data_IF_104273539258
#
_entry.id   IF_104273539258
#
_cell.length_a   1.000
_cell.length_b   1.000
_cell.length_c   1.000
_cell.angle_alpha   90.00
_cell.angle_beta   90.00
_cell.angle_gamma   90.00
#
_symmetry.space_group_name_H-M   'P 1'
#
loop_
_entity.id
_entity.type
_entity.pdbx_description
1 polymer ?
#
# COMPACT_ATOMS: atom_id res chain seq x y z
N UNK A 1 33.96 28.75 -2.05
CA UNK A 1 32.66 28.95 -2.41
C UNK A 1 31.39 28.55 -1.64
N UNK A 2 30.89 29.58 -1.45
CA UNK A 2 29.58 29.38 -0.43
C UNK A 2 28.61 29.16 -1.57
N UNK A 3 28.02 27.80 -0.78
CA UNK A 3 26.68 26.96 -1.27
C UNK A 3 25.75 28.05 -1.59
N UNK A 4 24.62 27.20 -2.25
CA UNK A 4 23.46 28.09 -3.01
C UNK A 4 22.55 27.44 -1.80
N UNK A 5 21.74 29.12 -1.55
CA UNK A 5 20.44 29.01 -0.15
C UNK A 5 19.83 27.83 -0.86
N UNK A 6 18.72 27.40 -0.07
CA UNK A 6 17.75 26.14 -0.05
C UNK A 6 17.02 26.71 -1.17
N UNK A 7 16.30 27.96 -1.01
CA UNK A 7 15.65 28.48 -2.21
C UNK A 7 16.16 28.30 -3.42
N UNK A 8 16.93 28.83 -3.93
CA UNK A 8 18.10 28.91 -4.89
C UNK A 8 18.44 27.14 -5.29
N UNK A 9 18.09 26.14 -4.70
CA UNK A 9 18.32 24.88 -4.75
C UNK A 9 17.53 24.07 -5.21
N UNK A 10 16.09 24.63 -4.66
CA UNK A 10 14.54 24.39 -5.14
C UNK A 10 13.97 25.06 -6.36
N UNK A 11 14.69 26.09 -6.59
CA UNK A 11 14.49 26.30 -7.69
C UNK A 11 15.01 25.85 -8.96
N UNK A 12 16.27 25.89 -8.90
CA UNK A 12 17.27 24.99 -10.01
C UNK A 12 16.50 23.28 -10.11
N UNK A 13 16.07 22.67 -8.83
CA UNK A 13 15.63 21.48 -9.52
C UNK A 13 14.15 21.66 -10.08
N UNK A 14 13.29 22.17 -9.93
CA UNK A 14 11.92 22.93 -10.18
C UNK A 14 12.00 22.66 -11.55
N UNK A 15 13.47 23.47 -12.15
CA UNK A 15 13.55 23.74 -13.15
C UNK A 15 13.81 22.61 -14.20
N UNK A 16 15.49 21.92 -13.46
CA UNK A 16 15.91 20.21 -14.32
C UNK A 16 14.56 19.40 -14.72
N UNK A 17 13.83 19.04 -13.00
CA UNK A 17 12.82 18.76 -12.95
C UNK A 17 11.63 18.97 -14.36
N UNK A 18 11.09 19.49 -14.85
CA UNK A 18 10.58 20.54 -16.22
C UNK A 18 11.36 20.16 -17.53
N UNK A 19 12.82 20.43 -17.45
CA UNK A 19 13.30 20.14 -18.45
C UNK A 19 13.28 19.12 -19.30
N UNK A 20 13.70 17.95 -18.38
CA UNK A 20 13.37 16.52 -17.79
C UNK A 20 12.01 15.93 -18.51
N UNK A 21 11.24 16.74 -18.05
CA UNK A 21 8.99 16.44 -18.45
C UNK A 21 9.21 16.72 -19.58
N UNK A 22 9.88 18.33 -20.01
CA UNK A 22 9.61 18.50 -21.58
C UNK A 22 10.23 17.32 -22.25
N UNK A 23 11.66 16.90 -22.06
CA UNK A 23 12.18 15.87 -22.79
C UNK A 23 11.30 14.61 -23.22
N UNK A 24 10.44 14.06 -21.84
CA UNK A 24 9.74 13.07 -22.21
C UNK A 24 8.66 12.98 -23.05
N UNK A 25 7.77 14.75 -22.83
CA UNK A 25 7.01 14.75 -23.80
C UNK A 25 7.11 14.65 -25.35
N UNK A 26 8.32 15.15 -25.24
CA UNK A 26 8.78 15.52 -27.14
C UNK A 26 9.29 14.35 -27.23
N UNK A 27 9.28 13.16 -26.26
CA UNK A 27 10.32 11.58 -27.00
C UNK A 27 8.79 10.77 -26.76
N UNK A 28 7.50 10.69 -26.27
CA UNK A 28 6.60 10.60 -26.41
C UNK A 28 5.80 10.22 -27.78
N UNK A 29 5.49 11.92 -27.96
CA UNK A 29 5.11 12.11 -29.45
C UNK A 29 5.82 11.92 -30.42
N UNK A 30 7.21 11.66 -30.56
CA UNK A 30 7.98 11.03 -31.56
C UNK A 30 7.92 9.78 -31.60
N UNK A 31 7.79 9.15 -30.49
CA UNK A 31 7.32 7.82 -30.56
C UNK A 31 6.13 7.32 -31.17
N UNK A 32 5.24 7.88 -30.57
CA UNK A 32 3.92 7.58 -31.07
C UNK A 32 3.81 7.79 -33.15
N UNK A 33 4.13 8.66 -33.24
CA UNK A 33 4.40 9.19 -34.30
C UNK A 33 5.23 8.27 -35.65
N UNK A 34 6.00 7.80 -34.81
CA UNK A 34 7.02 6.69 -35.26
C UNK A 34 6.15 5.54 -35.83
N UNK A 35 5.57 4.91 -34.58
CA UNK A 35 4.90 3.81 -34.75
C UNK A 35 3.32 4.10 -35.18
N UNK A 36 2.45 4.94 -35.87
CA UNK A 36 1.48 5.28 -36.54
C UNK A 36 1.83 5.12 -37.73
N UNK A 37 2.62 6.14 -38.25
CA UNK A 37 2.74 6.33 -39.96
C UNK A 37 4.12 4.78 -40.27
N UNK A 38 4.53 4.23 -39.02
CA UNK A 38 5.04 2.86 -39.28
C UNK A 38 6.40 3.37 -40.18
N UNK A 39 7.14 4.52 -39.53
CA UNK A 39 8.15 4.92 -39.93
C UNK A 39 9.40 4.05 -39.47
N UNK A 40 8.89 3.31 -38.14
CA UNK A 40 10.49 2.74 -37.44
C UNK A 40 10.88 1.61 -38.32
N UNK A 41 9.80 0.74 -39.95
CA UNK A 41 9.71 -0.29 -40.61
C UNK A 41 11.01 0.67 -41.74
N UNK A 42 10.84 1.68 -42.19
CA UNK A 42 11.92 2.61 -43.29
C UNK A 42 13.35 2.78 -42.26
N UNK A 43 13.06 2.76 -41.36
CA UNK A 43 14.35 3.06 -40.23
C UNK A 43 14.89 1.32 -40.12
N UNK A 44 14.72 0.77 -40.42
CA UNK A 44 15.04 -0.80 -40.65
C UNK A 44 15.19 -1.64 -39.03
N UNK A 45 13.90 -1.03 -38.08
CA UNK A 45 13.49 -1.56 -37.35
C UNK A 45 11.92 -2.23 -37.01
N UNK A 46 11.73 -3.46 -36.18
CA UNK A 46 10.25 -3.78 -36.72
C UNK A 46 9.41 -3.47 -36.01
N UNK A 47 9.53 -2.22 -34.79
CA UNK A 47 8.27 -1.62 -33.96
C UNK A 47 9.18 -0.21 -33.40
N UNK A 48 8.12 1.03 -32.87
CA UNK A 48 8.81 1.39 -32.79
C UNK A 48 9.77 1.70 -31.46
N UNK A 49 9.07 0.51 -30.57
CA UNK A 49 9.48 0.16 -28.98
C UNK A 49 11.68 -0.14 -29.70
N UNK A 50 11.44 -1.38 -30.52
CA UNK A 50 12.33 -1.68 -31.33
C UNK A 50 13.82 -0.36 -30.96
N UNK A 51 13.05 0.17 -32.28
CA UNK A 51 13.84 1.59 -32.56
C UNK A 51 14.30 2.34 -31.14
N UNK A 52 13.49 2.44 -30.10
CA UNK A 52 14.14 2.98 -28.96
C UNK A 52 14.83 2.52 -28.19
N UNK A 53 14.71 1.13 -28.26
CA UNK A 53 15.55 0.20 -27.25
C UNK A 53 16.73 -0.04 -28.20
N UNK A 54 17.04 0.27 -29.37
CA UNK A 54 18.11 -0.65 -29.63
C UNK A 54 19.13 0.37 -30.46
N UNK A 55 18.29 1.95 -31.11
CA UNK A 55 19.32 2.75 -31.83
C UNK A 55 19.23 3.70 -30.20
N UNK A 56 18.02 4.26 -29.68
CA UNK A 56 18.26 5.36 -28.50
C UNK A 56 18.78 4.81 -27.24
N UNK A 57 19.08 3.71 -27.24
CA UNK A 57 19.22 3.00 -26.01
C UNK A 57 18.79 3.09 -24.80
N UNK A 58 17.10 3.16 -24.79
CA UNK A 58 16.46 3.01 -23.83
C UNK A 58 16.30 1.50 -23.14
N UNK A 59 15.97 1.50 -21.59
CA UNK A 59 15.31 0.79 -21.53
C UNK A 59 13.90 0.32 -21.92
N UNK A 60 13.46 -1.07 -22.55
CA UNK A 60 12.14 -1.45 -22.67
C UNK A 60 11.28 -0.95 -22.02
N UNK A 61 11.17 -1.01 -21.21
CA UNK A 61 10.48 -0.61 -19.85
C UNK A 61 9.67 0.97 -20.08
N UNK A 62 10.33 1.65 -20.25
CA UNK A 62 10.46 2.94 -20.52
C UNK A 62 10.06 3.55 -21.81
N UNK A 63 10.28 2.79 -22.73
CA UNK A 63 10.37 2.80 -24.48
C UNK A 63 8.93 2.60 -23.91
N UNK A 64 8.12 1.63 -23.86
CA UNK A 64 6.43 1.18 -23.56
C UNK A 64 6.16 2.26 -23.01
N UNK A 65 6.35 2.98 -22.03
CA UNK A 65 5.51 3.70 -21.15
C UNK A 65 5.27 5.07 -22.22
N UNK A 66 6.44 5.68 -22.95
CA UNK A 66 7.01 6.71 -23.54
C UNK A 66 5.75 6.67 -25.03
N UNK A 67 6.16 5.64 -25.41
CA UNK A 67 5.32 4.94 -26.70
C UNK A 67 3.87 5.40 -26.30
N UNK A 68 3.33 4.75 -24.90
CA UNK A 68 2.01 4.54 -24.55
C UNK A 68 1.24 6.11 -24.24
N UNK A 69 1.60 6.83 -23.29
CA UNK A 69 1.68 8.22 -23.37
C UNK A 69 1.39 8.69 -24.36
N UNK A 70 2.00 9.11 -25.09
CA UNK A 70 2.42 9.51 -26.27
C UNK A 70 0.88 9.61 -27.34
N UNK A 71 1.01 7.91 -27.70
CA UNK A 71 -0.61 7.58 -28.13
C UNK A 71 -1.20 8.38 -27.49
N UNK A 72 -1.63 8.24 -26.28
CA UNK A 72 -3.05 8.75 -25.12
C UNK A 72 -3.14 9.76 -24.69
N UNK A 73 -1.61 10.36 -24.94
CA UNK A 73 -1.86 12.21 -24.93
C UNK A 73 -2.66 12.82 -26.24
N UNK A 74 -2.59 12.15 -27.20
CA UNK A 74 -3.46 13.23 -28.46
C UNK A 74 -4.95 12.86 -28.48
N UNK A 75 -5.40 11.76 -27.60
CA UNK A 75 -6.98 12.08 -27.70
C UNK A 75 -7.47 12.81 -25.89
N UNK A 76 -6.31 12.74 -25.04
CA UNK A 76 -6.51 13.45 -23.77
C UNK A 76 -5.99 14.69 -23.30
N UNK A 77 -6.84 15.90 -23.96
CA UNK A 77 -6.42 16.84 -24.44
C UNK A 77 -6.54 17.33 -23.32
N UNK A 78 -7.21 17.57 -22.44
CA UNK A 78 -7.20 18.38 -21.21
C UNK A 78 -6.07 18.08 -19.63
N UNK A 79 -5.49 16.28 -20.36
CA UNK A 79 -4.40 16.36 -19.62
C UNK A 79 -2.97 16.76 -20.20
N UNK A 80 -2.61 16.74 -21.78
CA UNK A 80 -2.41 17.19 -22.10
C UNK A 80 -1.86 18.70 -22.16
N UNK A 81 -2.82 19.35 -21.78
CA UNK A 81 -2.98 21.14 -22.14
C UNK A 81 -2.80 21.13 -20.27
N UNK A 82 -2.88 20.49 -19.24
CA UNK A 82 -2.68 20.53 -18.29
C UNK A 82 -0.76 20.78 -17.74
N UNK A 83 -0.31 19.31 -18.68
CA UNK A 83 1.37 19.12 -18.64
C UNK A 83 1.42 20.44 -19.22
N UNK A 84 1.42 20.77 -20.05
CA UNK A 84 1.96 21.34 -21.19
C UNK A 84 1.90 23.25 -19.89
N UNK A 85 0.87 23.17 -19.66
CA UNK A 85 0.31 24.46 -18.61
C UNK A 85 1.47 24.14 -17.02
N UNK A 86 2.21 23.15 -17.01
CA UNK A 86 3.27 22.72 -15.84
C UNK A 86 1.84 22.52 -14.51
N UNK A 87 0.70 22.19 -14.75
CA UNK A 87 -0.06 21.76 -13.68
C UNK A 87 0.34 20.17 -13.43
N UNK A 88 0.79 19.63 -14.15
CA UNK A 88 1.29 18.01 -13.78
C UNK A 88 2.20 17.80 -14.46
N UNK A 89 3.20 16.76 -13.52
CA UNK A 89 4.43 16.51 -13.94
C UNK A 89 4.41 15.21 -14.72
N UNK A 90 5.39 14.93 -15.09
CA UNK A 90 5.50 13.82 -16.52
C UNK A 90 4.83 12.13 -15.63
N UNK A 91 5.50 12.31 -14.04
CA UNK A 91 5.34 11.65 -13.89
C UNK A 91 3.66 10.89 -13.25
N UNK A 92 3.09 11.79 -13.53
CA UNK A 92 1.49 11.59 -12.76
C UNK A 92 1.08 11.64 -14.43
N UNK A 93 1.77 11.92 -15.30
CA UNK A 93 0.81 12.05 -16.90
C UNK A 93 0.84 11.00 -17.31
N UNK A 94 1.74 9.81 -16.84
CA UNK A 94 2.19 8.49 -17.38
C UNK A 94 0.80 7.45 -16.74
N UNK A 95 1.13 8.01 -14.87
CA UNK A 95 -0.03 7.28 -14.68
C UNK A 95 -1.69 7.19 -14.78
N UNK A 96 -1.60 8.88 -14.91
CA UNK A 96 -3.01 8.74 -15.59
C UNK A 96 -3.69 8.14 -17.10
N UNK A 97 -2.61 8.44 -17.93
CA UNK A 97 -3.05 7.97 -19.00
C UNK A 97 -3.03 6.01 -19.43
N UNK A 98 -2.65 5.39 -18.15
CA UNK A 98 -2.66 3.96 -17.85
C UNK A 98 -4.18 3.54 -18.09
N UNK A 99 -4.87 5.00 -17.53
CA UNK A 99 -6.73 4.40 -17.20
C UNK A 99 -7.33 5.21 -17.72
N UNK A 100 -7.35 6.76 -18.16
CA UNK A 100 -8.41 7.35 -18.22
C UNK A 100 -8.21 7.43 -20.06
N UNK A 101 -9.52 7.51 -20.24
CA UNK A 101 -10.46 7.84 -21.20
C UNK A 101 -10.94 9.18 -21.58
N UNK A 102 -11.33 9.34 -23.01
CA UNK A 102 -11.42 10.72 -23.36
C UNK A 102 -13.06 10.94 -22.34
N UNK A 103 -13.92 10.31 -22.07
CA UNK A 103 -14.56 10.48 -21.31
C UNK A 103 -14.65 10.30 -19.54
N UNK A 104 -13.66 9.81 -19.23
CA UNK A 104 -13.09 10.15 -17.39
C UNK A 104 -12.07 10.73 -17.51
N UNK A 105 -11.49 11.81 -18.52
CA UNK A 105 -10.53 12.61 -18.70
C UNK A 105 -10.70 13.30 -17.66
N UNK A 106 -11.63 14.43 -17.55
CA UNK A 106 -11.63 15.40 -16.64
C UNK A 106 -11.59 14.93 -14.80
N UNK A 107 -12.32 13.98 -14.80
CA UNK A 107 -11.77 13.15 -13.41
C UNK A 107 -10.82 13.13 -12.40
N UNK A 108 -10.05 12.18 -13.85
CA UNK A 108 -8.43 11.52 -13.66
C UNK A 108 -7.82 12.71 -14.00
N UNK A 109 -8.25 13.87 -14.19
CA UNK A 109 -7.54 15.23 -13.95
C UNK A 109 -7.41 16.05 -12.93
N UNK A 110 -8.98 16.39 -12.51
CA UNK A 110 -8.85 16.65 -11.18
C UNK A 110 -8.43 16.05 -10.19
N UNK A 111 -8.12 14.46 -10.05
CA UNK A 111 -7.82 13.89 -9.15
C UNK A 111 -6.19 13.92 -9.46
N UNK A 112 -5.96 13.95 -10.35
CA UNK A 112 -4.21 14.29 -10.19
C UNK A 112 -4.11 15.05 -9.59
N UNK A 113 -4.36 16.62 -9.95
CA UNK A 113 -4.32 17.88 -9.44
C UNK A 113 -4.71 17.64 -7.95
N UNK A 114 -5.31 16.86 -7.15
CA UNK A 114 -5.52 16.95 -6.33
C UNK A 114 -4.78 16.16 -5.01
N UNK A 115 -3.83 15.12 -5.93
CA UNK A 115 -3.67 13.89 -5.45
C UNK A 115 -2.28 14.24 -5.15
N UNK A 116 -1.70 13.33 -3.93
CA UNK A 116 -0.10 12.89 -3.97
C UNK A 116 0.09 11.86 -4.83
N UNK A 117 1.67 11.95 -5.20
CA UNK A 117 1.55 11.22 -6.47
C UNK A 117 1.89 9.59 -5.78
N UNK A 118 2.05 9.11 -4.43
CA UNK A 118 1.24 7.69 -3.82
C UNK A 118 0.10 7.34 -3.66
N UNK A 119 -0.70 8.48 -3.52
CA UNK A 119 -2.53 8.42 -3.44
C UNK A 119 -2.73 8.16 -5.42
N UNK A 120 -2.41 8.71 -6.39
CA UNK A 120 -2.58 8.59 -7.25
C UNK A 120 -2.06 7.00 -8.03
N UNK A 121 -1.18 6.49 -7.57
CA UNK A 121 -0.41 5.37 -7.92
C UNK A 121 -1.57 4.32 -7.51
N UNK A 122 -1.89 4.08 -6.58
CA UNK A 122 -2.91 3.40 -5.51
C UNK A 122 -4.12 3.56 -6.64
N UNK A 123 -4.84 5.28 -6.67
CA UNK A 123 -5.82 4.38 -7.37
C UNK A 123 -5.55 4.04 -9.04
N UNK A 124 -5.06 4.84 -9.66
CA UNK A 124 -4.41 3.69 -11.00
C UNK A 124 -4.50 2.11 -10.78
N UNK A 125 -3.65 1.92 -9.62
CA UNK A 125 -3.58 0.48 -9.76
C UNK A 125 -4.90 -0.58 -9.52
N UNK A 126 -6.05 0.60 -9.10
CA UNK A 126 -7.51 -0.14 -8.70
C UNK A 126 -8.08 0.11 -9.98
N UNK A 127 -8.02 0.96 -10.66
CA UNK A 127 -9.05 1.31 -11.85
C UNK A 127 -8.59 0.57 -13.02
N UNK A 128 -9.22 0.33 -13.52
CA UNK A 128 -9.56 -0.26 -14.95
C UNK A 128 -9.54 0.42 -15.98
N UNK A 129 -9.16 0.33 -17.63
CA UNK A 129 -9.45 1.61 -18.51
C UNK A 129 -10.32 2.11 -18.84
N UNK A 130 -10.95 3.27 -18.36
CA UNK A 130 -12.16 3.79 -18.88
C UNK A 130 -12.88 3.96 -17.68
N UNK A 131 -12.37 3.16 -16.20
CA UNK A 131 -13.20 3.78 -15.08
C UNK A 131 -12.94 5.36 -14.91
N UNK A 132 -13.99 5.80 -13.80
CA UNK A 132 -13.53 7.23 -12.88
C UNK A 132 -12.95 6.82 -12.19
N UNK A 133 -12.18 7.75 -11.53
CA UNK A 133 -11.07 7.58 -10.34
C UNK A 133 -12.15 7.43 -9.19
N UNK A 134 -11.50 6.28 -8.64
CA UNK A 134 -12.31 5.82 -7.26
C UNK A 134 -12.34 6.63 -6.85
N UNK A 135 -13.59 6.95 -6.13
CA UNK A 135 -14.01 7.76 -4.43
C UNK A 135 -12.63 7.51 -3.50
N UNK A 136 -12.44 7.84 -3.16
CA UNK A 136 -10.81 7.65 -2.03
C UNK A 136 -11.80 7.17 -1.06
N UNK A 137 -13.13 7.31 -0.44
CA UNK A 137 -13.64 6.14 -0.03
C UNK A 137 -14.12 4.94 0.00
N UNK A 138 -13.01 4.29 0.06
CA UNK A 138 -12.98 2.84 -0.04
C UNK A 138 -11.60 2.29 1.02
N UNK A 139 -11.84 0.90 1.82
CA UNK A 139 -11.24 0.42 2.63
C UNK A 139 -10.08 -0.33 1.88
N UNK A 140 -9.02 -0.08 1.96
CA UNK A 140 -7.93 -0.62 1.48
C UNK A 140 -7.96 -2.25 0.90
N UNK A 141 -8.02 -2.25 -0.13
CA UNK A 141 -8.14 -4.20 -0.64
C UNK A 141 -6.44 -4.59 -0.62
N UNK A 142 -5.95 -4.70 0.55
CA UNK A 142 -4.19 -4.84 0.85
C UNK A 142 -4.78 -6.53 -0.03
N UNK A 143 -3.99 -6.72 -1.03
CA UNK A 143 -3.64 -8.38 -1.44
C UNK A 143 -2.25 -8.64 -0.94
N UNK A 144 -2.30 -10.06 -0.27
CA UNK A 144 -1.17 -10.16 0.26
C UNK A 144 -0.72 -12.15 -0.27
N UNK A 145 -0.11 -12.13 -0.90
CA UNK A 145 0.49 -13.39 -1.49
C UNK A 145 1.02 -14.14 -0.62
N UNK A 146 0.60 -15.83 -0.22
CA UNK A 146 1.53 -16.75 0.47
C UNK A 146 2.14 -17.73 -0.90
N UNK A 147 3.27 -17.69 -0.34
CA UNK A 147 4.20 -19.10 -1.16
C UNK A 147 4.57 -19.47 -0.46
N UNK A 148 4.42 -21.37 -0.57
CA UNK A 148 4.88 -22.42 0.09
C UNK A 148 6.05 -23.23 -0.77
N UNK A 149 6.94 -23.81 -0.39
CA UNK A 149 7.34 -25.37 -1.21
C UNK A 149 6.91 -25.97 -0.08
N UNK A 150 6.63 -27.45 -1.01
CA UNK A 150 5.97 -28.50 -0.39
C UNK A 150 6.82 -29.36 -0.58
N UNK A 151 7.32 -30.76 0.48
CA UNK A 151 8.42 -31.94 0.13
C UNK A 151 7.07 -32.58 -0.89
N UNK A 152 7.52 -33.90 -1.13
CA UNK A 152 6.47 -35.03 -1.61
C UNK A 152 5.67 -35.74 -1.14
N UNK A 153 6.08 -35.58 0.34
CA UNK A 153 4.74 -36.08 1.59
C UNK A 153 3.68 -35.04 1.78
N UNK A 154 4.17 -33.64 1.70
CA UNK A 154 3.27 -33.01 2.41
C UNK A 154 2.31 -32.36 1.05
N UNK A 155 2.62 -32.75 -0.35
CA UNK A 155 2.12 -32.08 -1.72
C UNK A 155 1.14 -33.50 -1.48
N UNK A 156 1.66 -34.76 -1.12
CA UNK A 156 0.38 -35.83 -1.36
C UNK A 156 -0.43 -35.82 -0.68
N UNK A 157 -0.01 -35.21 0.73
CA UNK A 157 -1.46 -34.43 1.78
C UNK A 157 -2.36 -33.30 1.69
N UNK A 158 -1.71 -32.53 0.50
CA UNK A 158 -2.32 -31.33 0.08
C UNK A 158 -2.97 -32.01 -0.95
N UNK A 159 -2.41 -32.86 -1.92
CA UNK A 159 -3.61 -33.13 -2.86
C UNK A 159 -4.82 -34.38 -2.26
N UNK A 160 -4.44 -34.92 -1.26
CA UNK A 160 -5.14 -35.63 -0.81
C UNK A 160 -6.61 -34.89 0.17
N UNK A 161 -6.33 -33.77 0.93
CA UNK A 161 -7.12 -32.83 1.04
C UNK A 161 -7.59 -31.94 0.60
N UNK A 162 -7.26 -31.26 -1.04
CA UNK A 162 -7.76 -31.07 -1.67
C UNK A 162 -9.21 -31.68 -2.86
N UNK A 163 -8.58 -33.17 -2.94
CA UNK A 163 -9.84 -34.14 -3.39
C UNK A 163 -10.77 -34.36 -2.58
N UNK A 164 -10.97 -34.44 -1.29
CA UNK A 164 -12.35 -34.19 -0.16
C UNK A 164 -12.40 -33.14 0.14
N UNK A 165 -12.10 -32.28 -0.06
CA UNK A 165 -13.01 -30.89 0.03
C UNK A 165 -13.73 -30.40 -1.57
N UNK A 166 -13.23 -31.10 -2.44
CA UNK A 166 -13.60 -31.19 -3.63
C UNK A 166 -14.88 -31.77 -3.94
N UNK A 167 -14.89 -33.23 -3.47
CA UNK A 167 -16.10 -33.97 -3.54
C UNK A 167 -17.12 -33.68 -2.06
N UNK A 168 -17.26 -32.63 -1.40
CA UNK A 168 -18.30 -32.33 -0.47
C UNK A 168 -18.78 -30.81 -1.27
N UNK A 169 -17.95 -30.29 -1.58
CA UNK A 169 -18.53 -28.66 -2.22
C UNK A 169 -19.10 -28.96 -3.84
N UNK A 170 -19.12 -29.97 -4.71
CA UNK A 170 -19.12 -30.15 -5.71
C UNK A 170 -18.46 -30.25 -6.60
N UNK A 171 -18.51 -30.98 -7.74
CA UNK A 171 -16.88 -30.97 -8.79
C UNK A 171 -17.45 -29.73 -10.17
N UNK A 172 -17.08 -28.43 -9.33
CA UNK A 172 -17.19 -27.51 -10.21
C UNK A 172 -15.81 -27.16 -10.81
N UNK A 173 -16.00 -27.22 -12.18
CA UNK A 173 -14.31 -26.57 -12.64
C UNK A 173 -13.76 -25.47 -12.41
N UNK A 174 -14.32 -24.65 -11.86
CA UNK A 174 -14.21 -23.25 -10.93
C UNK A 174 -13.53 -23.08 -9.52
N UNK A 175 -13.07 -24.53 -9.04
CA UNK A 175 -12.40 -24.84 -7.66
C UNK A 175 -11.40 -24.30 -7.71
N UNK A 176 -10.69 -23.26 -7.36
CA UNK A 176 -8.93 -22.81 -7.08
C UNK A 176 -8.85 -23.29 -5.63
N UNK A 177 -7.36 -23.44 -5.82
CA UNK A 177 -7.01 -23.08 -4.66
C UNK A 177 -6.84 -22.33 -3.77
N UNK A 178 -7.78 -21.37 -4.23
CA UNK A 178 -7.51 -20.26 -3.19
C UNK A 178 -8.67 -20.61 -2.07
N UNK A 179 -10.06 -21.26 -2.75
CA UNK A 179 -11.47 -21.82 -2.73
C UNK A 179 -11.24 -22.52 -1.55
N UNK A 180 -10.23 -23.91 -1.32
CA UNK A 180 -9.70 -24.49 -0.52
C UNK A 180 -9.12 -23.97 0.97
N UNK A 181 -8.17 -22.85 0.54
CA UNK A 181 -7.55 -22.34 1.47
C UNK A 181 -8.69 -21.73 2.69
N UNK A 182 -9.57 -20.99 1.57
CA UNK A 182 -10.98 -20.10 2.16
C UNK A 182 -11.72 -21.10 3.29
N UNK A 183 -11.58 -21.80 2.82
CA UNK A 183 -13.02 -23.51 3.10
C UNK A 183 -12.35 -23.55 4.67
N UNK A 184 -10.48 -23.97 4.40
CA UNK A 184 -9.74 -24.47 5.92
C UNK A 184 -9.69 -23.55 6.96
N UNK A 185 -9.62 -21.97 6.37
CA UNK A 185 -9.51 -20.56 7.19
C UNK A 185 -11.65 -20.79 8.12
N UNK A 186 -12.21 -20.72 7.05
CA UNK A 186 -13.58 -20.93 8.00
C UNK A 186 -13.57 -22.27 8.95
N UNK A 187 -12.96 -22.98 8.86
CA UNK A 187 -13.19 -24.01 9.36
C UNK A 187 -12.53 -24.39 10.68
N UNK A 188 -11.49 -23.36 10.53
CA UNK A 188 -10.15 -23.10 11.94
C UNK A 188 -11.06 -21.84 12.81
N UNK A 189 -11.47 -20.72 11.65
CA UNK A 189 -12.02 -19.54 12.38
C UNK A 189 -13.34 -20.16 13.07
N UNK A 190 -14.36 -20.87 12.53
CA UNK A 190 -15.62 -20.84 13.46
C UNK A 190 -15.27 -22.07 14.20
N UNK A 191 -14.82 -22.16 14.83
CA UNK A 191 -14.14 -22.91 16.08
C UNK A 191 -13.12 -23.03 17.22
N UNK A 192 -13.07 -22.97 18.54
CA UNK A 192 -12.13 -22.88 19.33
C UNK A 192 -11.74 -24.45 19.54
N UNK A 193 -10.01 -24.12 19.91
CA UNK A 193 -9.50 -25.76 20.27
C UNK A 193 -9.84 -25.97 21.96
N UNK A 194 -10.86 -27.14 22.07
CA UNK A 194 -10.36 -27.57 22.80
C UNK A 194 -9.37 -28.63 23.10
N UNK A 195 -8.72 -28.80 24.31
CA UNK A 195 -7.55 -29.72 24.40
C UNK A 195 -7.40 -30.92 23.50
N UNK A 196 -6.08 -31.19 23.23
CA UNK A 196 -5.30 -32.24 22.29
C UNK A 196 -6.48 -32.96 21.96
N UNK A 197 -7.51 -33.27 20.87
CA UNK A 197 -7.91 -34.52 19.75
C UNK A 197 -9.13 -35.28 21.01
N UNK A 198 -10.31 -34.23 21.08
CA UNK A 198 -11.66 -34.62 20.37
C UNK A 198 -12.47 -33.16 20.98
N UNK A 199 -13.32 -32.29 20.22
CA UNK A 199 -14.43 -31.26 20.38
C UNK A 199 -13.37 -30.16 20.57
N UNK A 200 -14.44 -29.46 18.87
CA UNK A 200 -14.50 -27.76 19.05
C UNK A 200 -15.56 -27.65 18.92
N UNK A 201 -15.44 -26.46 19.99
CA UNK A 201 -16.67 -25.59 20.23
C UNK A 201 -17.14 -25.04 18.92
N UNK A 202 -18.02 -25.02 18.78
CA UNK A 202 -18.33 -23.85 17.74
C UNK A 202 -18.33 -22.31 18.28
N UNK A 203 -17.59 -21.41 17.38
CA UNK A 203 -18.10 -19.74 17.74
C UNK A 203 -18.53 -19.25 16.47
N UNK A 204 -19.10 -18.55 17.02
CA UNK A 204 -19.86 -17.14 15.74
C UNK A 204 -18.54 -16.48 15.80
N UNK A 205 -17.76 -16.76 14.78
CA UNK A 205 -16.60 -16.08 14.77
C UNK A 205 -16.81 -15.72 12.92
N UNK A 206 -16.87 -14.74 12.86
CA UNK A 206 -16.69 -14.31 11.39
C UNK A 206 -15.48 -13.86 11.18
N UNK A 207 -15.17 -13.80 9.75
CA UNK A 207 -13.30 -13.05 9.49
C UNK A 207 -13.49 -11.89 9.23
N UNK A 208 -14.59 -11.49 9.94
CA UNK A 208 -14.29 -9.99 9.59
C UNK A 208 -15.39 -9.28 10.79
N UNK A 209 -14.80 -7.94 11.42
CA UNK A 209 -15.75 -7.30 12.28
C UNK A 209 -16.36 -6.39 11.60
N UNK A 210 -17.43 -6.12 11.42
CA UNK A 210 -18.26 -4.91 10.59
C UNK A 210 -18.20 -3.71 11.85
N UNK A 211 -17.27 -2.68 11.49
CA UNK A 211 -17.62 -1.26 12.25
C UNK A 211 -17.58 -0.20 11.49
N UNK A 212 -19.07 0.14 11.66
CA UNK A 212 -20.02 1.47 10.73
C UNK A 212 -19.47 2.53 11.37
N UNK A 213 -18.90 3.59 10.38
CA UNK A 213 -18.84 5.48 10.63
C UNK A 213 -19.78 6.16 10.14
N UNK A 214 -21.15 6.30 10.72
CA UNK A 214 -21.61 7.62 10.33
C UNK A 214 -22.80 7.79 11.76
N UNK A 215 -23.50 9.10 11.51
CA UNK A 215 -24.32 8.64 12.53
C UNK A 215 -25.35 8.13 12.50
N UNK A 216 -25.83 7.28 11.36
CA UNK A 216 -27.15 6.38 11.56
C UNK A 216 -26.42 5.17 10.42
N UNK A 217 -26.66 3.89 11.41
CA UNK A 217 -26.52 2.91 10.28
C UNK A 217 -27.98 2.43 9.58
N UNK A 218 -27.77 2.54 8.12
CA UNK A 218 -28.65 2.28 7.06
C UNK A 218 -28.33 0.55 7.20
N UNK A 219 -29.35 -0.13 7.64
CA UNK A 219 -29.13 -1.52 7.45
C UNK A 219 -30.41 -1.43 6.22
N UNK A 220 -30.69 -2.92 5.96
CA UNK A 220 -31.85 -3.40 4.86
C UNK A 220 -33.02 -3.00 5.64
N UNK A 221 -33.50 -2.49 6.89
CA UNK A 221 -34.19 -2.67 7.90
C UNK A 221 -34.69 -1.04 8.25
N UNK A 222 -33.70 -0.61 8.07
CA UNK A 222 -33.90 1.23 8.19
C UNK A 222 -32.88 1.51 9.40
N UNK A 223 -33.35 2.90 9.53
CA UNK A 223 -32.20 3.96 9.70
C UNK A 223 -32.18 3.75 11.98
N UNK A 224 -30.97 3.36 12.60
CA UNK A 224 -31.58 3.97 14.03
C UNK A 224 -30.13 4.67 14.65
N UNK A 225 -30.38 5.67 15.76
CA UNK A 225 -29.77 6.88 15.95
C UNK A 225 -28.75 6.03 16.93
N UNK A 226 -27.56 6.50 16.81
CA UNK A 226 -26.33 6.31 17.41
C UNK A 226 -26.28 7.25 18.93
N UNK A 227 -25.36 7.21 20.37
CA UNK A 227 -25.43 7.20 21.58
C UNK A 227 -24.62 8.56 21.40
N UNK A 228 -24.76 9.87 22.27
CA UNK A 228 -23.98 11.21 22.29
C UNK A 228 -22.20 10.96 22.81
N UNK A 229 -22.03 10.40 23.66
CA UNK A 229 -20.77 9.43 24.09
C UNK A 229 -19.73 9.01 22.58
N UNK A 230 -20.38 8.54 21.75
CA UNK A 230 -19.82 7.99 20.69
C UNK A 230 -19.05 9.20 19.95
N UNK A 231 -19.77 10.44 19.98
CA UNK A 231 -19.49 11.80 19.04
C UNK A 231 -18.32 12.39 19.29
N UNK A 232 -18.16 12.66 20.63
CA UNK A 232 -16.83 13.30 21.54
C UNK A 232 -16.13 12.93 21.03
N UNK A 233 -15.75 11.35 20.61
CA UNK A 233 -14.39 11.05 20.52
C UNK A 233 -13.59 11.44 18.98
N UNK A 234 -14.29 11.71 18.23
CA UNK A 234 -13.73 11.36 17.02
C UNK A 234 -13.35 13.22 16.52
N UNK A 235 -13.41 14.02 17.65
CA UNK A 235 -12.51 15.29 17.63
C UNK A 235 -10.87 16.19 17.95
N UNK A 236 -10.56 14.87 17.96
CA UNK A 236 -9.39 14.83 18.83
C UNK A 236 -8.18 14.30 18.36
N UNK A 237 -7.92 14.55 16.70
CA UNK A 237 -6.44 14.19 16.16
C UNK A 237 -5.98 15.36 15.38
N UNK A 238 -4.92 16.13 16.40
CA UNK A 238 -3.99 17.08 15.84
C UNK A 238 -2.00 16.36 16.30
N UNK A 239 -1.84 16.61 14.79
CA UNK A 239 -0.41 15.95 15.14
C UNK A 239 0.57 16.20 15.87
N UNK A 240 1.76 15.39 15.90
CA UNK A 240 2.91 15.05 16.78
C UNK A 240 3.57 16.17 17.15
N UNK A 241 4.21 17.21 17.59
CA UNK A 241 4.93 18.25 17.46
C UNK A 241 6.17 17.61 16.91
N UNK A 242 6.96 18.42 15.91
CA UNK A 242 8.10 17.86 15.17
C UNK A 242 9.64 18.19 16.21
N UNK A 243 9.06 18.63 17.18
CA UNK A 243 10.26 18.49 18.40
C UNK A 243 10.17 17.14 19.01
N UNK A 244 8.85 17.35 19.39
CA UNK A 244 8.61 15.78 20.37
C UNK A 244 8.93 14.83 19.61
N UNK A 245 8.88 14.27 18.45
CA UNK A 245 8.51 13.22 17.22
C UNK A 245 10.47 13.74 16.92
N UNK A 246 11.56 14.14 17.09
CA UNK A 246 12.72 14.10 17.38
C UNK A 246 13.18 13.58 18.01
N UNK A 247 12.90 13.90 19.47
CA UNK A 247 13.25 13.43 20.84
C UNK A 247 13.12 12.01 20.80
N UNK A 248 11.62 11.91 20.84
CA UNK A 248 11.20 10.57 20.58
C UNK A 248 11.99 9.11 20.01
N UNK A 249 12.28 9.87 18.67
CA UNK A 249 13.15 8.84 17.41
C UNK A 249 14.58 9.04 17.96
N UNK A 250 15.27 9.99 18.63
CA UNK A 250 16.32 9.37 19.14
C UNK A 250 16.60 9.25 20.38
N UNK A 251 15.72 8.84 21.19
CA UNK A 251 15.77 8.00 22.50
C UNK A 251 15.58 6.50 21.93
N UNK A 252 14.98 6.45 20.62
CA UNK A 252 14.56 4.65 20.48
C UNK A 252 15.71 4.17 19.51
N UNK A 253 17.01 5.14 19.22
CA UNK A 253 18.21 5.08 17.86
C UNK A 253 18.00 4.89 16.73
N UNK A 254 16.98 5.55 16.40
CA UNK A 254 16.16 5.78 15.10
C UNK A 254 15.19 4.42 13.93
N UNK A 255 14.71 4.02 15.15
CA UNK A 255 14.60 2.34 14.63
C UNK A 255 12.97 1.82 15.35
N UNK A 256 12.44 1.41 14.48
CA UNK A 256 11.20 1.13 15.15
C UNK A 256 11.54 -0.11 16.57
N UNK A 257 10.99 0.17 17.27
CA UNK A 257 11.21 -0.65 18.44
C UNK A 257 10.44 -2.14 18.73
N UNK A 258 9.45 -2.79 17.60
CA UNK A 258 9.14 -3.69 17.38
C UNK A 258 9.70 -4.48 16.44
N UNK A 259 10.27 -3.77 15.33
CA UNK A 259 10.91 -5.20 14.13
C UNK A 259 12.15 -4.23 13.75
N UNK A 260 13.00 -3.37 13.86
CA UNK A 260 14.07 -2.80 14.25
C UNK A 260 14.12 -1.90 12.92
N UNK A 261 13.17 -1.85 12.06
CA UNK A 261 13.49 -1.21 10.76
C UNK A 261 13.58 0.28 10.62
N UNK A 262 14.55 0.75 10.25
CA UNK A 262 14.83 2.27 10.51
C UNK A 262 14.20 2.73 8.87
N UNK A 263 13.28 2.56 8.27
CA UNK A 263 12.54 3.23 7.05
C UNK A 263 11.28 3.87 7.42
N UNK A 264 10.96 4.51 7.46
CA UNK A 264 8.73 5.20 7.64
C UNK A 264 8.85 5.26 9.09
N UNK A 265 9.58 6.39 9.89
CA UNK A 265 9.35 6.12 11.21
C UNK A 265 8.28 6.88 11.80
N UNK A 266 7.40 6.74 12.73
CA UNK A 266 6.57 7.49 13.60
C UNK A 266 6.51 7.35 14.23
N UNK A 267 5.78 8.47 15.66
CA UNK A 267 6.00 8.29 17.40
C UNK A 267 4.91 8.30 17.16
N UNK A 268 4.16 6.93 17.76
CA UNK A 268 2.64 6.75 18.10
C UNK A 268 2.43 6.29 19.73
N UNK A 269 1.22 7.39 19.69
CA UNK A 269 0.67 7.38 20.82
C UNK A 269 0.06 5.89 21.80
N UNK A 270 0.55 5.67 22.60
CA UNK A 270 0.71 4.13 23.53
C UNK A 270 -0.87 3.91 23.93
N UNK A 271 -1.09 5.42 25.00
CA UNK A 271 -2.46 5.55 25.26
C UNK A 271 -2.64 6.17 24.47
N UNK A 272 -3.71 6.01 23.54
CA UNK A 272 -4.66 6.84 22.79
C UNK A 272 -5.01 8.15 22.82
N UNK A 273 -4.90 9.03 22.40
CA UNK A 273 -4.88 10.83 21.97
C UNK A 273 -6.65 10.85 22.57
N UNK A 274 -6.98 10.33 21.54
CA UNK A 274 -8.63 10.40 21.88
C UNK A 274 -9.15 10.08 23.21
N UNK A 275 -8.43 9.43 23.96
CA UNK A 275 -8.43 8.44 24.81
C UNK A 275 -7.67 9.09 26.51
N UNK A 276 -7.33 10.48 26.04
CA UNK A 276 -7.11 11.51 27.10
C UNK A 276 -5.22 11.02 27.00
N UNK A 277 -4.41 10.27 26.19
CA UNK A 277 -3.03 9.98 26.19
C UNK A 277 -2.34 11.49 26.15
N UNK A 278 -0.90 11.91 26.75
CA UNK A 278 -0.66 12.76 26.78
C UNK A 278 0.80 13.07 25.61
N UNK A 279 0.87 13.81 25.13
CA UNK A 279 1.69 13.44 24.19
C UNK A 279 3.21 13.61 24.93
N UNK A 280 3.77 12.76 25.65
CA UNK A 280 4.88 12.91 26.46
C UNK A 280 5.85 11.72 25.92
N UNK A 281 7.11 12.12 25.80
CA UNK A 281 8.46 10.67 25.80
C UNK A 281 7.68 9.46 25.97
N UNK A 282 7.08 9.52 27.59
CA UNK A 282 6.92 8.12 28.13
C UNK A 282 5.71 7.44 27.42
N UNK A 283 4.93 8.15 26.85
CA UNK A 283 3.62 8.10 25.98
C UNK A 283 3.71 7.22 24.87
N UNK A 284 4.88 7.73 23.89
CA UNK A 284 5.55 8.13 22.37
C UNK A 284 6.18 6.56 22.12
N UNK A 285 5.69 6.11 21.32
CA UNK A 285 6.67 4.49 20.82
C UNK A 285 7.33 5.01 19.59
N UNK A 286 8.39 4.55 18.81
CA UNK A 286 8.64 4.54 17.40
C UNK A 286 8.28 3.24 16.95
N UNK A 287 7.62 3.64 15.64
CA UNK A 287 7.19 2.76 14.86
C UNK A 287 7.33 2.98 13.41
N UNK A 288 7.76 1.38 12.51
CA UNK A 288 7.57 1.78 11.22
C UNK A 288 6.48 1.81 10.60
N UNK A 289 5.98 2.39 9.62
CA UNK A 289 4.96 2.63 8.66
C UNK A 289 4.08 1.35 9.26
N UNK A 290 4.98 0.34 8.34
CA UNK A 290 3.88 -1.27 8.45
C UNK A 290 3.59 -1.42 10.23
N UNK A 291 4.53 -1.38 10.97
CA UNK A 291 4.08 -1.85 12.79
C UNK A 291 3.25 -0.66 13.38
N UNK A 292 3.54 0.49 12.75
CA UNK A 292 2.30 1.78 12.86
C UNK A 292 1.13 1.43 12.65
N UNK A 293 0.45 1.01 11.44
CA UNK A 293 -0.69 0.72 10.75
C UNK A 293 -1.34 -0.92 11.48
N UNK A 294 -0.41 -1.83 11.59
CA UNK A 294 -0.73 -2.77 12.90
C UNK A 294 -0.91 -2.75 13.99
N UNK A 295 -0.48 -1.57 14.98
CA UNK A 295 -1.55 -1.13 15.92
C UNK A 295 -2.40 -0.38 15.59
N UNK A 296 -2.70 0.53 14.87
CA UNK A 296 -4.20 0.95 14.10
C UNK A 296 -5.47 -0.15 13.76
N UNK A 297 -4.67 -1.49 13.23
CA UNK A 297 -5.59 -2.18 12.86
C UNK A 297 -5.80 -3.16 13.70
N UNK A 298 -5.02 -3.05 15.39
CA UNK A 298 -5.49 -4.53 16.18
C UNK A 298 -4.43 -5.58 16.36
N UNK A 299 -4.08 -5.60 14.96
CA UNK A 299 -2.70 -7.10 14.93
C UNK A 299 -1.86 -6.88 16.21
N UNK A 300 -1.36 -6.00 16.41
CA UNK A 300 0.01 -5.45 17.39
C UNK A 300 -0.27 -4.49 18.18
N UNK A 301 -0.58 -4.71 19.60
CA UNK A 301 -0.79 -4.06 20.89
C UNK A 301 0.65 -4.06 21.16
N UNK A 302 0.56 -2.61 22.14
CA UNK A 302 1.86 -1.96 22.59
C UNK A 302 1.42 -1.59 23.66
N UNK A 303 2.15 -2.00 24.74
CA UNK A 303 1.98 -1.28 26.11
C UNK A 303 3.03 -1.09 26.87
N UNK A 304 2.95 0.12 27.90
CA UNK A 304 4.02 0.78 28.39
C UNK A 304 4.12 -0.12 29.69
N UNK A 305 5.43 -0.84 29.55
CA UNK A 305 6.02 -1.75 30.72
C UNK A 305 6.74 -0.73 32.07
N UNK A 306 5.96 -1.30 32.99
CA UNK A 306 5.40 -0.31 34.35
C UNK A 306 7.26 0.21 35.16
N UNK A 307 7.63 1.22 34.75
CA UNK A 307 9.47 1.74 35.30
C UNK A 307 9.45 1.55 36.87
N UNK A 308 10.26 0.92 36.67
CA UNK A 308 10.79 0.32 38.28
C UNK A 308 11.23 1.86 39.53
N UNK A 309 11.66 2.32 38.57
CA UNK A 309 12.13 3.95 39.47
C UNK A 309 11.86 5.12 38.53
N UNK A 310 11.20 6.23 39.29
CA UNK A 310 11.49 7.78 39.10
C UNK A 310 12.74 7.57 38.05
N UNK A 311 12.47 7.99 36.67
CA UNK A 311 13.78 8.66 35.88
C UNK A 311 14.34 7.68 35.13
N UNK A 312 13.65 6.06 34.97
CA UNK A 312 14.23 5.42 33.94
C UNK A 312 13.49 5.36 32.67
N UNK A 313 14.14 4.60 31.52
CA UNK A 313 13.42 4.59 30.37
C UNK A 313 11.81 3.94 30.08
N UNK A 314 11.31 4.66 29.48
CA UNK A 314 10.49 4.20 29.22
C UNK A 314 10.57 2.86 28.51
N UNK A 315 9.94 1.33 28.88
CA UNK A 315 10.34 0.02 28.35
C UNK A 315 8.38 -0.09 27.74
N UNK A 316 8.78 -0.92 26.72
CA UNK A 316 7.47 -1.14 25.34
C UNK A 316 7.70 -2.59 25.44
N UNK A 317 6.35 -3.26 25.71
CA UNK A 317 5.97 -4.38 25.50
C UNK A 317 5.00 -4.87 24.30
N UNK A 318 5.18 -5.59 23.16
CA UNK A 318 4.44 -6.03 21.99
C UNK A 318 3.86 -7.11 22.31
N UNK A 319 2.88 -7.07 22.02
CA UNK A 319 2.16 -8.15 21.72
C UNK A 319 1.38 -8.65 20.48
N UNK A 320 1.09 -9.72 19.92
CA UNK A 320 0.12 -10.06 19.07
C UNK A 320 -1.50 -9.76 19.28
N UNK A 321 -2.30 -10.09 17.94
CA UNK A 321 -3.46 -9.96 18.24
C UNK A 321 -4.27 -10.68 19.41
N UNK A 322 -3.30 -12.11 19.41
CA UNK A 322 -3.09 -12.86 20.38
C UNK A 322 -3.50 -12.58 22.00
N UNK A 323 -2.65 -11.14 22.18
CA UNK A 323 -1.91 -11.10 23.43
C UNK A 323 -1.06 -11.50 24.05
N UNK A 324 -0.10 -12.62 22.89
CA UNK A 324 1.18 -13.41 23.36
C UNK A 324 2.40 -12.21 23.18
N UNK A 325 3.06 -11.56 23.84
CA UNK A 325 3.81 -11.00 24.02
C UNK A 325 5.16 -11.51 22.68
N UNK A 326 5.77 -10.79 21.96
CA UNK A 326 6.96 -10.71 21.04
C UNK A 326 8.22 -10.66 21.70
N UNK A 327 8.84 -11.44 21.39
CA UNK A 327 9.85 -11.72 21.97
C UNK A 327 10.75 -10.88 21.19
N UNK A 328 12.27 -9.93 21.23
CA UNK A 328 13.11 -9.44 21.02
C UNK A 328 13.64 -10.28 19.97
N UNK A 329 13.46 -11.51 19.34
CA UNK A 329 14.14 -12.34 18.36
C UNK A 329 13.14 -12.58 17.66
N UNK A 330 12.02 -12.28 17.65
CA UNK A 330 11.09 -13.20 16.69
C UNK A 330 10.55 -11.72 15.62
N UNK A 331 12.06 -11.21 15.16
CA UNK A 331 11.64 -10.29 13.42
C UNK A 331 11.30 -10.83 12.69
N UNK A 332 9.96 -11.08 12.30
CA UNK A 332 9.60 -11.15 10.39
C UNK A 332 10.72 -10.72 10.16
N UNK A 333 12.20 -11.39 9.63
CA UNK A 333 13.04 -11.29 9.10
C UNK A 333 12.97 -11.38 7.38
N UNK A 334 12.99 -10.80 6.24
CA UNK A 334 13.51 -10.73 4.99
C UNK A 334 14.71 -10.88 5.47
N UNK A 335 15.70 -12.33 5.27
CA UNK A 335 17.64 -12.29 4.83
C UNK A 335 16.62 -12.90 3.28
N UNK A 336 17.81 -12.31 2.82
CA UNK A 336 17.90 -12.13 1.21
C UNK A 336 19.31 -13.00 1.51
N UNK A 337 19.65 -14.44 0.60
CA UNK A 337 20.37 -14.81 0.29
C UNK A 337 20.13 -15.06 -1.20
N UNK A 338 21.20 -14.57 -1.98
CA UNK A 338 21.64 -15.40 -3.21
C UNK A 338 22.83 -16.37 -3.29
N UNK A 339 22.64 -16.93 -4.20
CA UNK A 339 23.49 -17.82 -4.62
C UNK A 339 23.81 -18.99 -5.35
N UNK A 340 24.23 -18.85 -6.89
CA UNK A 340 24.08 -19.80 -8.08
C UNK A 340 23.49 -20.74 -8.45
N UNK A 341 23.01 -20.79 -9.62
CA UNK A 341 22.24 -22.35 -10.24
C UNK A 341 24.09 -22.71 -10.60
N UNK A 342 23.85 -23.98 -10.32
CA UNK A 342 25.34 -25.21 -10.94
C UNK A 342 24.74 -26.39 -10.95
N UNK A 343 24.79 -27.01 -12.03
CA UNK A 343 23.91 -28.45 -12.67
C UNK A 343 24.33 -29.50 -11.95
#
# INVERSE_FOLDING_TARGET
MSGLCAEAIDERLRRTCRVADLGNRATAFYLADLHERGLHQALGFPSAVAYAVRALGMARRSARELLHAGLRLRELKAIDAAFAGSRLSWSRVRRVCEVATSQTENAWLERALGATQDELDRLVRRARPGDAPPDGSGMPHARFGLHFELDAVDWQMWENARAKLRAEFGDDAEFRDIDILKEMLRLVLASDAEGSVAGRRPVDGGPFRVVVRADELVTEDGEEPLAQATVESISSDAATPPAMRAKVLARDGHACLNCKSRRGLHAHHVHWRSKGGPTTPGNLVTLCARCHSLVHDGFLDVEVAQCATRGARPSFVFRDANGRRLERRAILGVRNLRVTIGS
#
